data_IF_003067670410
#
_entry.id   IF_003067670410
#
_cell.length_a   1.000
_cell.length_b   1.000
_cell.length_c   1.000
_cell.angle_alpha   90.00
_cell.angle_beta   90.00
_cell.angle_gamma   90.00
#
_symmetry.space_group_name_H-M   'P 1'
#
loop_
_entity.id
_entity.type
_entity.pdbx_description
1 polymer ?
#
# COMPACT_ATOMS: atom_id res chain seq x y z
N UNK A 1 28.64 5.28 36.36
CA UNK A 1 28.90 4.05 35.73
C UNK A 1 27.65 3.28 35.37
N UNK A 2 27.20 2.52 34.31
CA UNK A 2 26.11 2.21 33.59
C UNK A 2 25.42 1.54 34.89
N UNK A 3 24.57 1.06 34.45
CA UNK A 3 23.72 -0.19 35.31
C UNK A 3 23.48 -1.21 34.38
N UNK A 4 23.52 -0.61 32.80
CA UNK A 4 22.81 -1.86 31.56
C UNK A 4 24.76 -2.57 31.25
N UNK A 5 25.17 -1.68 31.62
CA UNK A 5 26.60 -2.45 31.33
C UNK A 5 27.67 -2.25 32.50
N UNK A 6 27.96 -2.80 33.55
CA UNK A 6 28.18 -2.66 34.47
C UNK A 6 30.18 -2.98 34.44
N UNK A 7 30.24 -3.68 33.79
CA UNK A 7 31.54 -4.17 33.23
C UNK A 7 32.57 -3.13 32.32
N UNK A 8 32.13 -2.24 32.07
CA UNK A 8 32.45 -0.86 31.28
C UNK A 8 32.62 0.67 32.30
N UNK A 9 33.46 0.96 32.15
CA UNK A 9 33.65 2.27 32.85
C UNK A 9 33.16 3.36 32.21
N UNK A 10 31.67 3.21 32.13
CA UNK A 10 31.25 4.71 30.90
C UNK A 10 29.66 4.21 31.96
N UNK A 11 28.81 5.38 31.53
CA UNK A 11 27.67 6.04 32.25
C UNK A 11 26.70 5.92 31.18
N UNK A 12 26.78 5.88 29.79
CA UNK A 12 25.92 5.00 28.82
C UNK A 12 25.29 3.86 29.22
N UNK A 13 23.92 3.39 28.70
CA UNK A 13 23.08 3.74 27.90
C UNK A 13 22.34 5.42 29.14
N UNK A 14 22.53 5.25 30.27
CA UNK A 14 21.49 5.83 31.01
C UNK A 14 22.23 7.48 31.58
N UNK A 15 23.52 7.76 30.66
CA UNK A 15 23.46 9.37 30.44
C UNK A 15 24.72 9.87 29.69
N UNK A 16 25.32 10.80 29.15
CA UNK A 16 26.30 10.80 28.30
C UNK A 16 27.35 11.08 29.26
N UNK A 17 28.77 10.46 28.70
CA UNK A 17 29.67 10.32 29.33
C UNK A 17 30.29 11.62 29.25
N UNK A 18 31.24 11.90 30.33
CA UNK A 18 32.15 13.36 30.00
C UNK A 18 33.08 12.97 30.34
N UNK A 19 33.55 13.16 29.08
CA UNK A 19 35.21 13.08 28.13
C UNK A 19 35.73 14.28 28.29
N UNK A 20 37.14 14.69 29.21
CA UNK A 20 37.61 15.64 29.34
C UNK A 20 38.49 16.10 27.93
N UNK A 21 38.31 17.20 27.32
CA UNK A 21 39.19 17.88 26.50
C UNK A 21 40.71 18.16 26.63
N UNK A 22 41.41 17.52 25.76
CA UNK A 22 43.03 17.53 25.50
C UNK A 22 43.25 18.38 25.69
N UNK A 23 44.63 18.85 26.19
CA UNK A 23 45.60 20.27 25.94
C UNK A 23 46.45 19.72 25.56
N UNK A 24 47.61 20.52 24.73
CA UNK A 24 48.64 20.49 24.31
C UNK A 24 49.38 20.59 25.52
N UNK A 25 50.89 20.27 25.29
CA UNK A 25 51.98 20.33 26.49
C UNK A 25 52.26 21.98 25.41
N UNK A 26 53.00 22.86 26.39
CA UNK A 26 53.52 24.02 25.95
C UNK A 26 55.24 23.76 26.24
N UNK A 27 55.71 24.86 25.97
CA UNK A 27 56.89 25.12 26.20
C UNK A 27 57.56 25.53 27.93
N UNK A 28 56.29 26.21 28.04
CA UNK A 28 56.59 26.38 29.27
C UNK A 28 56.87 25.37 30.42
N UNK A 29 56.06 23.69 30.11
CA UNK A 29 55.67 22.66 31.02
C UNK A 29 57.42 21.74 30.56
N UNK A 30 57.59 22.36 29.83
CA UNK A 30 59.34 21.51 29.47
C UNK A 30 60.02 20.92 30.71
N UNK A 31 60.54 21.72 31.79
CA UNK A 31 61.19 21.55 32.78
C UNK A 31 60.58 20.66 33.66
N UNK A 32 59.48 20.74 33.88
CA UNK A 32 58.86 20.02 34.85
C UNK A 32 58.18 18.49 34.12
N UNK A 33 57.88 18.43 32.42
CA UNK A 33 58.04 17.24 31.62
C UNK A 33 59.33 16.16 32.10
N UNK A 34 60.53 16.83 31.77
CA UNK A 34 61.90 16.68 31.65
C UNK A 34 61.73 16.04 33.32
N UNK A 35 61.96 16.37 34.43
CA UNK A 35 61.94 16.10 36.10
C UNK A 35 60.84 14.66 35.79
N UNK A 36 59.60 15.30 35.47
CA UNK A 36 58.74 14.04 35.77
C UNK A 36 59.52 12.55 35.02
N UNK A 37 59.63 12.82 33.63
CA UNK A 37 60.37 11.42 32.96
C UNK A 37 61.64 11.11 33.28
N UNK A 38 61.99 12.14 34.26
CA UNK A 38 63.60 11.57 34.59
C UNK A 38 62.79 10.45 36.13
N UNK A 39 62.54 10.81 36.83
CA UNK A 39 61.79 10.43 37.96
C UNK A 39 61.14 8.51 37.54
N UNK A 40 60.26 8.91 36.20
CA UNK A 40 59.48 7.76 36.20
C UNK A 40 60.73 6.60 35.49
N UNK A 41 61.50 7.45 34.65
CA UNK A 41 62.79 5.82 34.49
C UNK A 41 63.29 5.68 35.55
N UNK A 42 63.78 6.63 36.79
CA UNK A 42 63.99 5.90 37.87
C UNK A 42 63.09 5.21 38.86
N UNK A 43 62.14 5.07 38.04
CA UNK A 43 60.94 3.96 39.08
C UNK A 43 60.66 4.31 40.17
N UNK A 44 60.73 5.66 40.43
CA UNK A 44 60.31 6.82 41.34
C UNK A 44 58.37 7.35 41.06
N UNK A 45 57.75 6.72 41.35
CA UNK A 45 56.43 7.06 41.20
C UNK A 45 56.22 8.50 41.88
N UNK A 46 56.22 8.10 43.15
CA UNK A 46 55.72 9.31 44.37
C UNK A 46 56.15 10.42 43.80
N UNK A 47 57.64 10.80 43.38
CA UNK A 47 58.54 11.85 42.54
C UNK A 47 57.81 12.43 41.70
N UNK A 48 57.22 11.32 40.67
CA UNK A 48 56.84 11.39 39.28
C UNK A 48 55.57 12.03 39.73
N UNK A 49 54.96 11.78 40.20
CA UNK A 49 53.22 12.19 40.73
C UNK A 49 53.30 13.27 41.54
N UNK A 50 54.05 13.82 42.15
CA UNK A 50 54.42 15.36 42.66
C UNK A 50 54.85 16.21 41.93
N UNK A 51 55.69 15.84 40.81
CA UNK A 51 56.37 16.83 39.80
C UNK A 51 55.17 16.75 38.60
N UNK A 52 54.02 15.60 38.33
CA UNK A 52 53.30 15.68 37.26
C UNK A 52 52.13 16.73 37.76
N UNK A 53 51.73 17.20 38.84
CA UNK A 53 51.18 17.73 39.81
C UNK A 53 51.13 19.20 39.69
N UNK A 54 52.34 19.72 39.27
CA UNK A 54 53.09 21.08 39.45
C UNK A 54 53.04 21.43 38.22
N UNK A 55 52.44 20.42 37.14
CA UNK A 55 52.34 21.11 35.36
C UNK A 55 50.30 21.86 35.57
N UNK A 56 50.44 22.80 35.08
CA UNK A 56 49.19 23.26 34.86
C UNK A 56 48.50 22.63 34.01
N UNK A 57 46.99 21.98 34.32
CA UNK A 57 46.51 21.27 33.54
C UNK A 57 47.05 20.17 33.54
N UNK A 58 47.84 19.58 33.73
CA UNK A 58 48.57 17.89 34.14
C UNK A 58 47.44 17.00 33.50
N UNK A 59 46.18 16.80 34.28
CA UNK A 59 45.42 16.14 34.05
C UNK A 59 44.45 15.99 32.46
N UNK A 60 44.66 17.29 31.89
CA UNK A 60 44.32 17.35 30.38
C UNK A 60 45.43 17.43 29.48
N UNK A 61 47.11 17.09 29.72
CA UNK A 61 48.06 17.43 28.99
C UNK A 61 48.60 16.01 28.88
N UNK A 62 48.18 15.23 29.85
CA UNK A 62 48.46 13.61 29.96
C UNK A 62 47.69 12.33 29.25
N UNK A 63 47.80 11.38 28.70
CA UNK A 63 47.09 10.85 28.46
C UNK A 63 47.67 9.32 29.06
N UNK A 64 46.48 8.68 29.92
CA UNK A 64 46.37 7.99 30.92
C UNK A 64 46.08 6.64 30.68
N UNK A 65 46.47 5.50 31.20
CA UNK A 65 45.33 4.04 30.50
C UNK A 65 43.92 4.05 30.88
N UNK A 66 43.28 4.41 32.07
CA UNK A 66 42.00 4.86 32.55
C UNK A 66 40.90 6.12 31.52
N UNK A 67 41.76 6.89 30.93
CA UNK A 67 41.10 7.82 30.16
C UNK A 67 41.42 6.83 28.68
N UNK A 68 42.48 6.19 28.39
CA UNK A 68 42.08 5.63 27.39
C UNK A 68 41.04 4.35 27.18
N UNK A 69 40.85 3.74 28.23
CA UNK A 69 39.99 2.58 28.72
C UNK A 69 38.48 3.11 28.81
N UNK A 70 38.69 4.15 29.30
CA UNK A 70 36.60 5.20 28.88
C UNK A 70 36.69 5.33 27.77
N UNK A 71 37.60 5.67 26.77
CA UNK A 71 36.91 6.13 25.36
C UNK A 71 36.52 5.03 24.90
N UNK A 72 37.68 3.50 25.13
CA UNK A 72 37.19 2.26 24.47
C UNK A 72 35.78 1.78 24.78
N UNK A 73 35.49 1.44 26.39
CA UNK A 73 34.58 1.50 27.57
C UNK A 73 33.16 2.32 26.43
N UNK A 74 33.24 3.07 26.42
CA UNK A 74 32.09 3.87 25.93
C UNK A 74 31.87 3.76 24.18
N UNK A 75 32.86 3.26 23.15
CA UNK A 75 32.44 2.79 22.06
C UNK A 75 31.75 1.31 22.04
N UNK A 76 32.74 0.34 23.12
CA UNK A 76 32.05 -0.98 23.47
C UNK A 76 30.71 -0.34 23.72
N UNK A 77 29.81 0.39 24.74
CA UNK A 77 28.82 0.58 25.03
C UNK A 77 28.02 0.90 23.88
N UNK A 78 28.35 2.01 23.04
CA UNK A 78 27.62 2.17 22.01
C UNK A 78 27.34 1.09 20.65
N UNK A 79 28.21 0.04 20.67
CA UNK A 79 27.91 -0.40 19.70
C UNK A 79 27.55 -1.84 20.01
N UNK A 80 27.28 -2.37 21.64
CA UNK A 80 26.23 -3.14 22.03
C UNK A 80 25.31 -2.62 22.34
N UNK A 81 24.97 -1.25 22.35
CA UNK A 81 23.37 -0.46 22.53
C UNK A 81 22.81 -0.88 21.22
N UNK A 82 23.66 -0.86 20.14
CA UNK A 82 23.17 -0.54 18.74
C UNK A 82 22.77 -2.46 18.30
N UNK A 83 23.43 -2.69 18.37
CA UNK A 83 23.38 -4.07 18.29
C UNK A 83 22.37 -4.99 19.36
N UNK A 84 22.33 -4.76 20.26
CA UNK A 84 21.70 -5.58 21.58
C UNK A 84 19.89 -4.70 21.76
N UNK A 85 19.84 -3.36 21.87
CA UNK A 85 18.55 -2.49 21.91
C UNK A 85 18.19 -2.30 20.74
N UNK A 86 18.94 -1.34 19.78
CA UNK A 86 18.07 -0.99 18.67
C UNK A 86 18.00 -1.87 17.78
N UNK A 87 19.17 -2.50 17.04
CA UNK A 87 18.95 -4.09 15.82
C UNK A 87 17.52 -4.26 16.47
N UNK A 88 17.33 -5.58 17.24
CA UNK A 88 16.24 -5.88 17.44
C UNK A 88 15.16 -5.22 17.69
N UNK A 89 14.82 -3.96 18.20
CA UNK A 89 13.64 -3.06 18.56
C UNK A 89 12.96 -2.63 17.45
N UNK A 90 14.05 -2.69 15.67
CA UNK A 90 13.69 -2.27 14.57
C UNK A 90 12.96 -3.29 13.99
N UNK A 91 13.50 -4.61 13.84
CA UNK A 91 13.06 -5.65 13.52
C UNK A 91 11.77 -5.93 13.94
N UNK A 92 11.64 -5.97 15.58
CA UNK A 92 10.41 -6.32 16.51
C UNK A 92 9.64 -5.15 15.46
N UNK A 93 9.71 -3.74 15.31
CA UNK A 93 8.65 -2.83 14.99
C UNK A 93 8.34 -3.00 12.92
N UNK A 94 9.04 -3.61 12.54
CA UNK A 94 9.08 -3.79 10.87
C UNK A 94 8.28 -4.98 11.21
N UNK A 95 8.21 -6.31 11.98
CA UNK A 95 7.54 -7.35 11.76
C UNK A 95 5.89 -7.21 12.10
N UNK A 96 5.78 -6.11 13.42
CA UNK A 96 4.83 -5.38 13.73
C UNK A 96 4.15 -4.95 12.61
N UNK A 97 4.86 -3.92 11.92
CA UNK A 97 3.66 -3.59 11.12
C UNK A 97 3.92 -4.25 9.75
N UNK A 98 4.65 -5.20 9.08
CA UNK A 98 4.06 -6.41 8.07
C UNK A 98 2.81 -7.16 8.17
N UNK A 99 2.78 -7.59 9.47
CA UNK A 99 1.66 -7.87 10.18
C UNK A 99 0.15 -7.01 10.02
N UNK A 100 0.67 -6.04 10.39
CA UNK A 100 -0.81 -5.12 10.00
C UNK A 100 -0.97 -4.85 8.47
N UNK A 101 0.15 -4.60 7.97
CA UNK A 101 -0.06 -4.60 6.32
C UNK A 101 -0.90 -6.04 6.01
N UNK A 102 -0.33 -7.12 5.93
CA UNK A 102 -0.74 -8.12 5.74
C UNK A 102 -2.23 -8.53 5.93
N UNK A 103 -3.18 -7.77 7.16
CA UNK A 103 -4.51 -7.94 7.22
C UNK A 103 -5.00 -6.83 6.31
N UNK A 104 -4.26 -5.97 5.75
CA UNK A 104 -5.31 -5.24 4.62
C UNK A 104 -5.25 -6.09 3.17
N UNK A 105 -5.70 -7.00 3.11
CA UNK A 105 -5.81 -8.49 1.82
C UNK A 105 -7.07 -8.71 1.73
N UNK A 106 -7.01 -8.78 0.47
CA UNK A 106 -8.36 -9.60 0.06
C UNK A 106 -8.38 -10.63 0.43
N UNK A 107 -9.63 -11.24 0.90
CA UNK A 107 -9.77 -12.93 1.57
C UNK A 107 -10.23 -13.18 0.16
N UNK A 108 -10.91 -12.39 -1.01
CA UNK A 108 -12.25 -13.13 -1.56
C UNK A 108 -14.24 -12.90 -0.96
N UNK A 109 -14.36 -14.19 -1.53
CA UNK A 109 -16.32 -13.99 -0.85
C UNK A 109 -16.38 -14.05 0.60
N UNK A 110 -16.93 -13.07 0.94
CA UNK A 110 -17.42 -13.38 2.15
C UNK A 110 -18.17 -14.62 3.20
N UNK A 111 -16.98 -15.86 3.88
CA UNK A 111 -17.85 -16.71 4.33
C UNK A 111 -18.62 -16.63 5.78
N UNK A 112 -19.89 -16.59 6.17
CA UNK A 112 -20.36 -17.08 7.47
C UNK A 112 -19.36 -17.79 8.70
N UNK A 113 -18.42 -18.69 8.23
CA UNK A 113 -17.93 -19.39 9.03
C UNK A 113 -16.13 -19.55 9.64
N UNK A 114 -16.26 -17.89 8.80
CA UNK A 114 -13.96 -17.53 8.64
C UNK A 114 -14.62 -16.42 10.04
N UNK A 115 -13.74 -16.42 10.86
CA UNK A 115 -13.34 -15.40 11.44
C UNK A 115 -12.88 -14.53 11.27
N UNK A 116 -12.64 -13.24 10.61
CA UNK A 116 -12.14 -12.14 9.57
C UNK A 116 -11.64 -11.12 10.96
N UNK A 117 -10.70 -10.37 10.24
CA UNK A 117 -9.56 -10.09 11.67
C UNK A 117 -10.30 -8.23 10.71
N UNK A 118 -9.63 -6.89 11.99
CA UNK A 118 -9.21 -5.76 11.01
C UNK A 118 -8.84 -5.73 9.77
N UNK A 119 -9.47 -4.77 9.05
CA UNK A 119 -8.89 -4.96 7.55
C UNK A 119 -9.08 -5.72 6.92
N UNK A 120 -8.92 -6.58 7.01
CA UNK A 120 -9.36 -7.42 5.86
C UNK A 120 -10.54 -7.44 5.04
N UNK A 121 -10.25 -7.82 3.96
CA UNK A 121 -11.57 -6.99 2.60
C UNK A 121 -11.71 -8.18 1.98
N UNK A 122 -13.90 -8.31 1.89
CA UNK A 122 -14.21 -9.29 1.21
C UNK A 122 -15.04 -8.67 0.28
N UNK A 123 -15.66 -9.23 -0.71
CA UNK A 123 -17.00 -9.62 -1.42
C UNK A 123 -17.91 -10.17 -0.93
N UNK A 124 -19.05 -8.95 -0.82
CA UNK A 124 -20.27 -9.53 -0.63
C UNK A 124 -21.68 -8.64 -1.64
N UNK A 125 -22.37 -9.80 -1.97
CA UNK A 125 -23.38 -9.41 -2.27
C UNK A 125 -24.78 -9.13 -1.37
N UNK A 126 -25.06 -7.83 -1.80
CA UNK A 126 -26.52 -7.18 -0.90
C UNK A 126 -27.49 -6.64 -1.76
N UNK A 127 -28.68 -6.84 -1.85
CA UNK A 127 -29.00 -6.38 -3.14
C UNK A 127 -29.09 -6.65 -4.17
N UNK A 128 -28.56 -7.42 -4.98
CA UNK A 128 -28.41 -7.71 -6.06
C UNK A 128 -26.86 -7.40 -6.61
N UNK A 129 -26.10 -6.49 -5.61
CA UNK A 129 -25.22 -6.00 -6.17
C UNK A 129 -24.10 -6.42 -5.11
N UNK A 130 -23.04 -7.19 -6.25
CA UNK A 130 -21.11 -7.27 -5.74
C UNK A 130 -20.57 -5.81 -5.29
N UNK A 131 -20.40 -6.09 -3.71
CA UNK A 131 -19.18 -4.85 -3.15
C UNK A 131 -18.35 -5.24 -2.95
N UNK A 132 -17.23 -4.45 -2.39
CA UNK A 132 -15.94 -5.11 -1.77
C UNK A 132 -16.43 -3.90 -0.27
N UNK A 133 -16.21 -4.84 1.00
CA UNK A 133 -16.78 -4.22 2.35
C UNK A 133 -15.14 -4.40 2.56
N UNK A 134 -14.37 -3.48 3.71
CA UNK A 134 -13.44 -3.65 4.44
C UNK A 134 -13.74 -3.84 6.01
N UNK A 135 -12.91 -4.78 6.87
CA UNK A 135 -13.43 -4.88 8.15
C UNK A 135 -12.66 -3.72 9.01
N UNK A 136 -13.90 -3.42 9.87
CA UNK A 136 -13.24 -1.64 10.46
C UNK A 136 -12.81 -2.32 12.37
N UNK A 137 -13.36 -3.29 12.89
CA UNK A 137 -13.24 -4.30 13.97
C UNK A 137 -13.43 -5.89 13.74
N UNK A 138 -12.56 -6.62 14.46
CA UNK A 138 -12.81 -8.10 14.52
C UNK A 138 -14.23 -8.70 14.76
N UNK A 139 -15.52 -8.76 13.76
CA UNK A 139 -16.77 -8.85 14.42
C UNK A 139 -16.35 -10.57 15.07
N UNK A 140 -17.78 -11.14 15.21
CA UNK A 140 -18.30 -12.24 15.97
C UNK A 140 -18.62 -13.19 14.74
N UNK A 141 -17.97 -14.25 14.59
CA UNK A 141 -18.28 -15.09 13.93
C UNK A 141 -19.50 -14.86 13.05
N UNK A 142 -19.90 -15.22 11.46
CA UNK A 142 -21.19 -15.29 10.89
C UNK A 142 -21.54 -13.58 11.06
N UNK A 143 -20.54 -12.28 11.59
CA UNK A 143 -21.53 -11.13 11.06
C UNK A 143 -21.56 -10.72 9.97
N UNK A 144 -22.19 -10.73 8.81
CA UNK A 144 -22.71 -9.91 7.74
C UNK A 144 -22.29 -8.64 7.20
N UNK A 145 -21.85 -8.74 6.18
CA UNK A 145 -20.78 -7.24 5.82
C UNK A 145 -21.37 -6.28 5.56
N UNK A 146 -23.16 -6.16 6.10
CA UNK A 146 -24.26 -5.31 6.49
C UNK A 146 -24.14 -4.68 7.45
N UNK A 147 -23.25 -5.22 8.32
CA UNK A 147 -23.14 -4.82 10.09
C UNK A 147 -22.08 -3.48 9.91
N UNK A 148 -22.77 -2.11 9.57
CA UNK A 148 -21.83 -0.89 10.11
C UNK A 148 -20.81 -0.56 11.08
N UNK A 149 -21.04 -1.45 12.33
CA UNK A 149 -20.33 -1.81 13.75
C UNK A 149 -18.91 -2.02 13.22
N UNK A 150 -19.16 -2.87 12.44
CA UNK A 150 -17.65 -3.96 11.82
C UNK A 150 -17.39 -4.12 10.63
N UNK A 151 -18.08 -3.41 9.75
CA UNK A 151 -17.99 -3.30 8.43
C UNK A 151 -18.17 -2.10 7.77
N UNK A 152 -17.19 -1.42 6.58
CA UNK A 152 -17.87 -0.55 6.06
C UNK A 152 -17.51 -0.72 3.98
N UNK A 153 -18.31 -0.49 3.36
CA UNK A 153 -18.49 -0.03 1.69
C UNK A 153 -17.14 0.42 1.44
N UNK A 154 -16.14 -0.28 0.99
CA UNK A 154 -15.10 0.03 0.26
C UNK A 154 -14.92 0.74 -0.88
N UNK A 155 -16.32 -0.08 -1.87
CA UNK A 155 -16.33 0.24 -3.21
C UNK A 155 -17.24 1.49 -3.86
N UNK A 156 -17.94 2.01 -4.63
CA UNK A 156 -18.87 2.81 -4.93
C UNK A 156 -19.51 2.45 -6.39
N UNK A 157 -20.98 2.18 -5.81
CA UNK A 157 -21.18 1.75 -7.76
C UNK A 157 -21.78 3.20 -7.98
N UNK A 158 -21.20 3.44 -9.66
CA UNK A 158 -22.02 4.75 -10.26
C UNK A 158 -23.39 4.25 -10.67
N UNK A 159 -23.91 6.00 -10.76
CA UNK A 159 -24.74 5.82 -11.24
C UNK A 159 -25.02 4.89 -12.68
N UNK A 160 -26.09 4.19 -13.07
CA UNK A 160 -26.01 3.70 -14.33
C UNK A 160 -26.76 4.89 -15.34
N UNK A 161 -25.11 5.12 -15.94
CA UNK A 161 -25.45 6.58 -17.35
C UNK A 161 -27.16 6.23 -17.98
N UNK A 162 -27.66 7.64 -18.21
CA UNK A 162 -29.19 7.46 -18.66
C UNK A 162 -28.64 6.79 -20.17
N UNK A 163 -29.96 6.36 -20.66
CA UNK A 163 -29.40 5.44 -21.94
C UNK A 163 -29.82 6.71 -22.66
N UNK A 164 -28.99 6.29 -23.88
CA UNK A 164 -28.47 7.54 -25.11
C UNK A 164 -30.02 7.85 -25.55
N UNK A 165 -30.45 9.18 -26.50
CA UNK A 165 -31.82 9.39 -26.54
C UNK A 165 -32.09 8.14 -27.98
N UNK A 166 -33.20 7.68 -28.48
CA UNK A 166 -32.93 6.47 -29.12
C UNK A 166 -32.65 5.50 -29.37
N UNK A 167 -31.95 4.94 -27.89
CA UNK A 167 -31.35 3.68 -27.68
C UNK A 167 -31.83 2.73 -26.79
N UNK A 168 -33.55 2.95 -26.40
CA UNK A 168 -33.64 1.92 -24.96
C UNK A 168 -34.05 0.34 -25.35
N UNK A 169 -33.00 -0.23 -25.95
CA UNK A 169 -33.37 -1.74 -26.15
C UNK A 169 -33.82 -2.10 -24.65
N UNK A 170 -34.88 -2.92 -25.13
CA UNK A 170 -35.78 -3.44 -24.52
C UNK A 170 -35.96 -5.24 -24.62
N UNK A 171 -34.96 -5.68 -25.98
CA UNK A 171 -34.65 -7.26 -26.34
C UNK A 171 -36.27 -7.48 -27.56
N UNK A 172 -36.08 -9.11 -26.97
CA UNK A 172 -37.59 -9.23 -28.10
C UNK A 172 -38.67 -8.95 -27.99
N UNK A 173 -39.30 -8.44 -29.37
CA UNK A 173 -40.74 -8.07 -28.94
C UNK A 173 -41.68 -9.28 -28.18
N UNK A 174 -42.66 -9.11 -27.08
CA UNK A 174 -43.43 -9.63 -26.39
C UNK A 174 -45.10 -9.20 -26.58
N UNK A 175 -46.08 -9.42 -26.89
CA UNK A 175 -47.31 -8.88 -26.50
C UNK A 175 -47.93 -8.63 -24.97
N UNK A 176 -46.91 -9.04 -24.07
CA UNK A 176 -47.22 -8.37 -22.74
C UNK A 176 -46.93 -7.24 -22.55
N UNK A 177 -45.89 -7.04 -23.51
CA UNK A 177 -45.18 -5.80 -22.70
C UNK A 177 -45.78 -4.25 -23.07
N UNK A 178 -45.64 -3.47 -22.21
CA UNK A 178 -46.14 -2.14 -22.68
C UNK A 178 -44.18 -1.50 -23.30
N UNK A 179 -44.96 -0.88 -23.81
CA UNK A 179 -43.27 0.17 -24.95
C UNK A 179 -43.65 1.35 -24.71
N UNK A 180 -42.54 2.08 -24.84
CA UNK A 180 -42.88 3.53 -24.39
C UNK A 180 -41.66 4.26 -25.58
N UNK A 181 -42.18 5.08 -26.15
CA UNK A 181 -40.94 5.84 -26.84
C UNK A 181 -39.85 5.96 -27.02
N UNK A 182 -39.04 5.71 -27.93
CA UNK A 182 -37.87 5.46 -27.97
C UNK A 182 -37.38 3.66 -27.34
N UNK A 183 -38.48 3.06 -27.19
CA UNK A 183 -37.96 1.51 -27.01
C UNK A 183 -37.34 0.98 -28.51
N UNK A 184 -36.52 0.19 -28.37
CA UNK A 184 -35.86 -0.96 -29.33
C UNK A 184 -36.30 -1.90 -29.20
N UNK A 185 -37.33 -2.72 -29.88
CA UNK A 185 -37.29 -4.30 -30.05
C UNK A 185 -36.81 -5.09 -30.93
N UNK A 186 -36.06 -6.06 -30.89
CA UNK A 186 -36.33 -7.09 -31.83
C UNK A 186 -37.35 -7.75 -32.57
N UNK A 187 -38.18 -7.96 -33.67
CA UNK A 187 -39.28 -8.54 -34.14
C UNK A 187 -39.12 -9.50 -35.27
N UNK A 188 -38.89 -10.36 -35.96
CA UNK A 188 -38.46 -10.86 -37.59
C UNK A 188 -37.25 -11.03 -38.10
N UNK A 189 -36.47 -10.94 -37.48
CA UNK A 189 -34.77 -10.47 -37.63
C UNK A 189 -34.63 -9.08 -37.84
N UNK A 190 -35.57 -8.22 -37.65
CA UNK A 190 -35.22 -7.04 -37.42
C UNK A 190 -35.15 -5.98 -36.08
N UNK A 191 -34.93 -4.75 -35.81
CA UNK A 191 -34.63 -3.65 -35.33
C UNK A 191 -35.62 -3.04 -35.34
N UNK A 192 -36.55 -2.16 -34.47
CA UNK A 192 -38.02 -1.68 -34.35
C UNK A 192 -37.80 -0.47 -33.03
N UNK A 193 -37.73 0.47 -33.75
CA UNK A 193 -37.77 1.59 -32.71
C UNK A 193 -38.96 2.07 -32.58
N UNK A 194 -39.63 1.87 -31.34
CA UNK A 194 -40.95 2.56 -31.11
C UNK A 194 -41.09 4.22 -30.89
N UNK A 195 -42.42 4.34 -32.15
CA UNK A 195 -42.19 6.16 -32.57
C UNK A 195 -43.67 6.52 -31.73
N UNK A 196 -44.64 5.79 -30.91
CA UNK A 196 -45.74 5.97 -30.44
C UNK A 196 -45.93 5.14 -29.18
N UNK A 197 -46.04 4.99 -27.87
CA UNK A 197 -46.80 4.25 -26.61
C UNK A 197 -47.39 3.08 -26.98
N UNK A 198 -47.40 1.69 -26.99
CA UNK A 198 -47.82 0.44 -27.11
C UNK A 198 -47.97 -0.06 -26.30
N UNK A 199 -48.89 -0.97 -26.40
CA UNK A 199 -49.01 -2.38 -25.98
C UNK A 199 -49.52 -3.45 -26.81
N UNK A 200 -48.82 -4.59 -27.17
CA UNK A 200 -49.68 -6.05 -27.90
C UNK A 200 -50.00 -5.25 -29.82
N UNK A 201 -49.08 -4.58 -29.98
CA UNK A 201 -48.88 -4.15 -31.41
C UNK A 201 -47.70 -4.43 -32.24
N UNK A 202 -47.98 -5.18 -32.75
CA UNK A 202 -46.52 -6.00 -33.41
C UNK A 202 -46.08 -5.23 -34.84
N UNK A 203 -44.21 -4.96 -34.51
CA UNK A 203 -43.70 -4.29 -35.48
C UNK A 203 -43.76 -4.49 -36.70
N UNK A 204 -44.21 -3.75 -37.73
CA UNK A 204 -44.29 -3.84 -39.47
C UNK A 204 -44.01 -2.93 -40.22
N UNK A 205 -44.08 -2.59 -41.61
CA UNK A 205 -43.21 -1.59 -42.07
C UNK A 205 -44.41 -1.01 -42.41
N UNK A 206 -44.42 0.76 -41.76
CA UNK A 206 -45.65 1.60 -42.33
C UNK A 206 -46.24 1.45 -41.13
N UNK A 207 -45.75 0.85 -39.78
CA UNK A 207 -46.61 0.87 -38.54
C UNK A 207 -46.69 2.01 -37.67
N UNK A 208 -47.46 2.70 -37.67
CA UNK A 208 -48.25 4.05 -36.59
C UNK A 208 -47.03 3.77 -35.28
N UNK A 209 -46.68 2.66 -34.79
CA UNK A 209 -46.01 2.20 -33.75
C UNK A 209 -44.56 2.27 -33.41
N UNK A 210 -43.82 1.46 -34.73
CA UNK A 210 -42.60 0.99 -34.99
C UNK A 210 -42.27 1.46 -36.23
N UNK A 211 -40.75 1.96 -36.17
CA UNK A 211 -40.33 2.65 -36.83
C UNK A 211 -39.41 1.46 -37.40
N UNK A 212 -38.69 1.38 -38.88
CA UNK A 212 -37.51 0.03 -38.96
C UNK A 212 -36.50 0.90 -38.67
N UNK A 213 -35.68 0.24 -38.09
CA UNK A 213 -34.30 0.58 -37.79
C UNK A 213 -33.15 0.06 -38.58
N UNK A 214 -32.72 -1.16 -38.42
CA UNK A 214 -32.01 -2.18 -39.26
C UNK A 214 -32.48 -3.58 -39.48
N UNK A 215 -31.93 -4.42 -40.08
CA UNK A 215 -31.79 -5.75 -40.22
C UNK A 215 -30.87 -6.48 -39.28
N UNK A 216 -31.62 -7.34 -38.59
CA UNK A 216 -30.95 -8.30 -38.07
C UNK A 216 -30.08 -9.78 -38.50
N UNK A 217 -30.96 -9.69 -40.08
CA UNK A 217 -29.94 -11.05 -40.46
C UNK A 217 -28.85 -10.69 -41.51
N UNK A 218 -28.09 -11.64 -41.15
CA UNK A 218 -26.50 -11.27 -41.84
C UNK A 218 -26.60 -11.72 -43.31
N UNK A 219 -25.87 -10.34 -44.53
CA UNK A 219 -25.89 -10.42 -45.60
C UNK A 219 -24.33 -11.69 -46.44
N UNK A 220 -25.35 -12.49 -46.78
CA UNK A 220 -24.21 -13.51 -47.28
C UNK A 220 -23.60 -12.54 -48.85
N UNK A 221 -22.23 -12.30 -48.87
CA UNK A 221 -21.97 -11.74 -50.03
C UNK A 221 -21.51 -12.78 -50.76
N UNK A 222 -21.86 -12.69 -52.11
CA UNK A 222 -21.50 -13.58 -53.00
C UNK A 222 -20.19 -13.62 -53.46
N UNK A 223 -19.66 -14.73 -53.77
CA UNK A 223 -17.88 -14.49 -54.05
C UNK A 223 -17.74 -15.96 -55.73
N UNK A 224 -17.60 -14.62 -56.79
CA UNK A 224 -18.57 -15.68 -57.94
C UNK A 224 -17.68 -14.91 -59.07
N UNK A 225 -17.65 -15.81 -60.21
CA UNK A 225 -16.43 -14.95 -61.01
C UNK A 225 -17.49 -14.15 -62.53
N UNK A 226 -18.41 -14.33 -62.11
CA UNK A 226 -19.37 -13.37 -62.70
C UNK A 226 -20.75 -12.83 -61.88
N UNK A 227 -21.52 -11.40 -61.94
CA UNK A 227 -21.73 -10.57 -61.48
C UNK A 227 -23.67 -11.68 -61.38
N UNK A 228 -23.75 -11.21 -59.97
CA UNK A 228 -24.98 -12.46 -59.81
C UNK A 228 -26.33 -11.75 -59.63
N UNK A 229 -27.13 -12.51 -60.66
CA UNK A 229 -28.36 -11.57 -61.27
C UNK A 229 -29.28 -11.00 -59.73
N UNK A 230 -30.20 -10.44 -59.74
CA UNK A 230 -30.79 -9.93 -58.57
C UNK A 230 -30.58 -9.12 -57.40
N UNK A 231 -29.08 -8.82 -57.53
CA UNK A 231 -28.69 -7.93 -56.64
C UNK A 231 -29.62 -6.41 -56.14
N UNK A 232 -29.94 -6.50 -54.87
CA UNK A 232 -30.96 -5.19 -54.00
C UNK A 232 -29.86 -3.79 -54.68
N UNK A 233 -30.33 -2.91 -54.80
CA UNK A 233 -29.67 -1.60 -54.62
C UNK A 233 -28.92 -1.42 -53.51
N UNK A 234 -27.32 -1.25 -53.42
CA UNK A 234 -26.79 -1.19 -52.33
C UNK A 234 -25.89 -2.81 -51.79
N UNK A 235 -26.69 -3.85 -52.16
CA UNK A 235 -25.84 -4.99 -52.04
C UNK A 235 -24.48 -5.03 -52.53
N UNK A 236 -23.36 -5.80 -51.63
CA UNK A 236 -22.31 -6.40 -51.91
C UNK A 236 -22.07 -7.58 -52.72
N UNK A 237 -20.97 -7.74 -53.81
CA UNK A 237 -20.54 -9.23 -53.87
C UNK A 237 -19.05 -8.49 -54.58
N UNK A 238 -18.25 -10.25 -54.27
CA UNK A 238 -16.84 -9.99 -54.51
C UNK A 238 -16.61 -11.07 -55.86
N UNK A 239 -16.02 -10.45 -56.79
CA UNK A 239 -15.77 -11.03 -57.94
C UNK A 239 -14.31 -11.63 -58.16
N UNK A 240 -14.24 -13.02 -57.69
CA UNK A 240 -13.26 -14.39 -57.83
C UNK A 240 -12.62 -13.91 -59.83
N UNK A 241 -11.25 -13.98 -59.72
CA UNK A 241 -10.78 -13.92 -60.97
C UNK A 241 -10.88 -15.36 -61.90
#
# INVERSE_FOLDING_TARGET
MSVTYPDLSTSFPESIDVLTSFLNILATDGTLVNQYQTAMKAGDLATAQAILAQIPNASQKVLTADKLNKYKDAIIALERFWTTDIEPYIDTKQTEWENTIDLFSYIGEYNPSVQYQKNNLVDYTSLGIKMIYICTATPPIGTAPTNTSYWRVLTIQGVKGDSGVGLSFVFAWSAAQAYALQNVVSYENALWGCIQANTNQPPFDGSTYWQYVASLTGEKYPVQSTAPPGLSTGALWFQTL
#
